data_IF_930109778050
#
_entry.id   IF_930109778050
#
_cell.length_a   1.000
_cell.length_b   1.000
_cell.length_c   1.000
_cell.angle_alpha   90.00
_cell.angle_beta   90.00
_cell.angle_gamma   90.00
#
_symmetry.space_group_name_H-M   'P 1'
#
loop_
_entity.id
_entity.type
_entity.pdbx_description
1 polymer ?
#
# COMPACT_ATOMS: atom_id res chain seq x y z
N UNK A 1 -0.30 20.36 -2.97
CA UNK A 1 0.72 20.44 -2.02
C UNK A 1 1.61 21.13 -1.40
N UNK A 2 2.08 20.98 -0.10
CA UNK A 2 2.94 22.51 0.22
C UNK A 2 3.87 21.73 1.14
N UNK A 3 5.12 22.16 0.80
CA UNK A 3 6.43 21.49 1.19
C UNK A 3 6.41 21.47 2.82
N UNK A 4 6.10 20.11 3.34
CA UNK A 4 6.74 19.86 4.65
C UNK A 4 7.72 19.80 5.47
N UNK A 5 8.23 20.10 6.51
CA UNK A 5 9.86 19.68 7.03
C UNK A 5 9.78 18.73 7.31
N UNK A 6 11.33 18.02 6.86
CA UNK A 6 11.73 16.97 6.63
C UNK A 6 13.04 16.59 7.27
N UNK A 7 13.54 15.47 7.43
CA UNK A 7 14.46 15.30 8.04
C UNK A 7 15.67 13.32 7.47
N UNK A 8 16.55 13.76 6.77
CA UNK A 8 17.37 12.54 6.07
C UNK A 8 18.35 11.99 7.70
N UNK A 9 18.06 10.91 7.90
CA UNK A 9 18.69 10.10 8.81
C UNK A 9 19.57 8.86 8.54
N UNK A 10 21.03 8.55 8.71
CA UNK A 10 21.36 7.41 9.20
C UNK A 10 21.54 6.69 10.54
N UNK A 11 21.70 5.68 10.47
CA UNK A 11 22.17 5.06 12.44
C UNK A 11 22.44 5.84 13.39
N UNK A 12 23.21 6.92 12.88
CA UNK A 12 23.76 7.83 13.78
C UNK A 12 23.47 9.37 14.44
N UNK A 13 22.84 9.77 12.86
CA UNK A 13 22.93 10.78 12.72
C UNK A 13 21.99 11.35 12.01
N UNK A 14 21.01 12.96 11.96
CA UNK A 14 20.35 13.12 11.29
C UNK A 14 20.68 14.34 10.66
N UNK A 15 20.07 14.69 9.36
CA UNK A 15 20.39 16.30 8.85
C UNK A 15 18.82 16.74 8.82
N UNK A 16 18.66 17.81 9.53
CA UNK A 16 17.30 18.64 9.28
C UNK A 16 17.72 20.52 9.36
N UNK A 17 17.07 20.66 8.34
CA UNK A 17 17.53 22.33 7.86
C UNK A 17 18.69 22.41 7.65
N UNK A 18 19.49 21.36 7.17
CA UNK A 18 20.86 21.55 6.75
C UNK A 18 22.08 21.91 7.72
N UNK A 19 21.27 21.03 9.21
CA UNK A 19 21.67 20.87 10.72
C UNK A 19 22.32 19.28 10.70
N UNK A 20 23.60 18.97 11.05
CA UNK A 20 23.88 17.94 11.20
C UNK A 20 23.83 17.91 12.52
N UNK A 21 22.80 16.48 13.77
CA UNK A 21 22.59 16.31 14.93
C UNK A 21 22.22 14.63 15.45
N UNK A 22 22.83 14.43 16.52
CA UNK A 22 22.55 12.58 17.04
C UNK A 22 20.98 12.30 16.26
N UNK A 23 20.73 11.12 15.98
CA UNK A 23 19.73 10.99 15.63
C UNK A 23 19.07 10.50 16.94
N UNK A 24 17.40 10.77 16.60
CA UNK A 24 16.81 10.07 18.17
C UNK A 24 16.77 8.56 18.24
N UNK A 25 16.62 7.62 19.15
CA UNK A 25 16.45 6.78 19.24
C UNK A 25 14.89 6.39 18.88
N UNK A 26 13.55 6.87 18.84
CA UNK A 26 12.74 6.74 18.02
C UNK A 26 12.82 7.01 16.63
N UNK A 27 13.77 7.50 15.93
CA UNK A 27 13.68 7.55 14.29
C UNK A 27 13.38 6.65 13.94
N UNK A 28 12.60 5.79 13.15
CA UNK A 28 12.71 4.61 12.78
C UNK A 28 11.60 4.28 11.26
N UNK A 29 12.41 3.75 10.23
CA UNK A 29 11.67 3.72 9.05
C UNK A 29 11.49 4.99 8.44
N UNK A 30 10.74 5.04 7.27
CA UNK A 30 10.72 5.91 6.66
C UNK A 30 9.01 6.39 6.86
N UNK A 31 8.82 7.74 7.26
CA UNK A 31 7.26 7.96 7.78
C UNK A 31 7.28 9.15 8.10
N UNK A 32 5.90 9.86 8.95
CA UNK A 32 6.00 11.13 9.19
C UNK A 32 5.34 11.04 11.00
N UNK A 33 6.27 11.72 11.45
CA UNK A 33 6.45 11.76 13.02
C UNK A 33 6.92 13.35 13.54
N UNK A 34 5.82 13.25 14.86
CA UNK A 34 6.40 14.42 15.88
C UNK A 34 7.71 14.55 16.00
N UNK A 35 8.48 15.59 16.30
CA UNK A 35 9.74 16.24 16.39
C UNK A 35 9.91 17.69 16.39
N UNK A 36 10.05 18.30 18.01
CA UNK A 36 10.12 19.30 18.61
C UNK A 36 8.42 19.77 18.19
N UNK A 37 7.79 19.32 18.65
CA UNK A 37 6.45 19.98 18.42
C UNK A 37 5.76 20.17 17.37
N UNK A 38 6.47 19.47 16.02
CA UNK A 38 5.81 19.43 14.58
C UNK A 38 5.89 18.25 14.18
N UNK A 39 5.21 18.43 13.25
CA UNK A 39 4.98 16.94 11.93
C UNK A 39 6.23 17.10 11.02
N UNK A 40 7.23 16.00 11.05
CA UNK A 40 7.97 16.35 9.80
C UNK A 40 8.13 14.96 9.64
N UNK A 41 8.31 15.23 7.96
CA UNK A 41 8.84 13.79 7.46
C UNK A 41 10.37 13.44 7.77
N UNK A 42 10.76 12.10 7.86
CA UNK A 42 12.18 11.40 8.02
C UNK A 42 12.11 9.85 6.78
N UNK A 43 13.46 10.22 6.72
CA UNK A 43 14.36 9.01 5.41
C UNK A 43 15.50 8.95 6.03
N UNK A 44 15.64 7.55 5.99
CA UNK A 44 16.60 6.86 6.27
C UNK A 44 17.54 6.86 5.12
N UNK A 45 18.10 7.42 4.97
CA UNK A 45 19.81 7.43 4.35
C UNK A 45 20.67 6.18 4.49
N UNK A 46 20.69 5.25 3.11
CA UNK A 46 21.75 4.40 2.83
C UNK A 46 22.72 4.80 2.23
N UNK A 47 23.80 4.82 2.38
CA UNK A 47 24.98 4.71 1.35
C UNK A 47 25.26 4.45 0.08
N UNK A 48 24.24 3.15 -0.08
CA UNK A 48 24.04 2.82 -1.36
C UNK A 48 22.81 3.48 -2.51
N UNK A 49 22.18 3.86 -2.06
CA UNK A 49 21.20 4.58 -2.69
C UNK A 49 21.35 5.92 -3.16
N UNK A 50 22.28 6.42 -3.25
CA UNK A 50 22.46 7.64 -4.02
C UNK A 50 23.97 7.40 -4.93
N UNK A 51 23.75 7.17 -6.28
CA UNK A 51 24.98 7.10 -6.61
C UNK A 51 24.90 7.93 -8.51
N UNK A 52 23.40 8.31 -8.68
CA UNK A 52 23.49 8.95 -9.71
C UNK A 52 22.53 10.42 -9.43
N UNK A 53 22.63 11.25 -10.38
CA UNK A 53 21.25 12.48 -10.31
C UNK A 53 19.80 11.71 -10.60
N UNK A 54 19.76 10.24 -11.21
CA UNK A 54 18.19 9.74 -11.28
C UNK A 54 17.71 9.21 -9.80
N UNK A 55 19.03 8.93 -8.87
CA UNK A 55 18.73 8.51 -7.66
C UNK A 55 18.41 9.66 -6.81
N UNK A 56 19.14 11.42 -7.30
CA UNK A 56 18.59 12.15 -6.45
C UNK A 56 16.88 12.45 -6.70
N UNK A 57 16.39 12.41 -7.88
CA UNK A 57 15.34 13.00 -8.33
C UNK A 57 14.28 11.37 -7.54
N UNK A 58 14.44 10.56 -7.33
CA UNK A 58 13.61 9.38 -6.60
C UNK A 58 13.95 9.93 -5.44
N UNK A 59 14.97 9.82 -4.92
CA UNK A 59 14.71 10.38 -3.14
C UNK A 59 14.06 11.66 -2.99
N UNK A 60 14.35 12.42 -3.85
CA UNK A 60 13.11 13.46 -3.79
C UNK A 60 11.76 13.23 -4.17
N UNK A 61 11.32 12.49 -4.47
CA UNK A 61 10.14 12.06 -5.40
C UNK A 61 9.68 10.91 -3.46
N UNK A 62 10.06 10.47 -3.14
CA UNK A 62 10.08 9.74 -2.17
C UNK A 62 10.09 10.58 -0.55
N UNK A 63 10.96 11.47 -0.52
CA UNK A 63 10.08 12.36 0.74
C UNK A 63 9.36 13.28 0.66
N UNK A 64 8.69 13.65 -0.86
CA UNK A 64 7.25 14.32 -1.19
C UNK A 64 6.42 13.09 -0.66
N UNK A 65 6.70 11.89 -1.09
CA UNK A 65 5.36 11.11 -0.27
C UNK A 65 5.38 11.08 1.18
N UNK A 66 6.67 10.61 1.80
CA UNK A 66 6.60 10.76 3.54
C UNK A 66 6.03 12.86 4.09
N UNK A 67 6.17 13.30 2.99
CA UNK A 67 5.77 14.96 3.41
C UNK A 67 3.99 14.90 3.25
N UNK A 68 3.73 14.09 2.23
CA UNK A 68 2.17 14.01 1.85
C UNK A 68 2.11 13.63 3.08
N UNK A 69 2.26 12.61 3.94
CA UNK A 69 1.63 11.95 5.43
C UNK A 69 1.80 12.84 6.33
N UNK A 70 2.94 13.77 6.39
CA UNK A 70 2.63 14.99 7.27
C UNK A 70 0.81 15.67 7.03
N UNK A 71 1.04 16.20 5.72
CA UNK A 71 -0.17 17.02 4.93
C UNK A 71 -1.46 15.96 5.74
N UNK A 72 -1.32 14.52 5.35
CA UNK A 72 -2.71 13.78 5.87
C UNK A 72 -2.41 13.95 7.51
N UNK A 73 -1.69 13.19 8.39
CA UNK A 73 -1.79 13.65 9.64
C UNK A 73 -2.20 14.74 10.13
N UNK A 74 -1.72 16.32 9.90
CA UNK A 74 -1.83 17.24 10.17
C UNK A 74 -3.30 17.74 9.75
N UNK A 75 -3.93 17.30 8.96
CA UNK A 75 -5.22 17.67 8.37
C UNK A 75 -6.65 16.60 8.79
N UNK A 76 -5.91 15.73 10.06
CA UNK A 76 -6.77 14.95 10.53
C UNK A 76 -7.69 13.70 9.73
N UNK A 77 -6.91 12.92 8.76
CA UNK A 77 -6.81 11.98 7.95
C UNK A 77 -6.77 11.11 8.80
N UNK A 78 -7.78 10.08 8.98
CA UNK A 78 -8.69 8.57 9.82
C UNK A 78 -8.51 7.76 8.91
N UNK A 79 -8.55 7.70 7.71
CA UNK A 79 -8.70 6.52 7.19
C UNK A 79 -7.72 5.19 6.88
N UNK A 80 -7.11 5.33 7.98
CA UNK A 80 -5.95 4.88 8.17
C UNK A 80 -6.00 3.01 8.06
N UNK A 81 -5.72 2.08 7.17
CA UNK A 81 -6.25 0.44 7.31
C UNK A 81 -5.59 0.05 8.66
N UNK A 82 -6.50 -1.17 8.82
CA UNK A 82 -6.06 -2.55 9.88
C UNK A 82 -5.17 -3.14 9.14
N UNK A 83 -3.62 -2.85 9.27
CA UNK A 83 -3.02 -3.65 8.83
C UNK A 83 -3.28 -4.98 9.24
N UNK A 84 -3.12 -5.53 10.44
CA UNK A 84 -3.16 -6.64 11.02
C UNK A 84 -4.61 -7.53 10.37
N UNK A 85 -5.74 -7.09 10.19
CA UNK A 85 -6.71 -7.10 9.48
C UNK A 85 -6.24 -7.32 7.71
N UNK A 86 -5.38 -6.78 7.19
CA UNK A 86 -5.45 -6.69 5.95
C UNK A 86 -4.23 -7.76 5.87
N UNK A 87 -2.95 -8.17 6.20
CA UNK A 87 -2.58 -9.73 6.32
C UNK A 87 -3.41 -10.86 6.55
N UNK A 88 -4.59 -10.50 6.94
CA UNK A 88 -5.46 -11.84 7.34
C UNK A 88 -6.82 -11.76 5.90
N UNK A 89 -6.24 -11.25 5.33
CA UNK A 89 -7.20 -11.16 3.90
C UNK A 89 -7.67 -12.23 3.19
N UNK A 90 -8.83 -12.97 2.60
CA UNK A 90 -9.41 -14.00 2.55
C UNK A 90 -8.75 -14.34 1.56
N UNK A 91 -8.06 -15.69 1.77
CA UNK A 91 -7.28 -16.44 0.09
C UNK A 91 -8.58 -17.36 -0.55
N UNK A 92 -9.17 -16.25 -1.21
CA UNK A 92 -10.38 -16.29 -2.43
C UNK A 92 -10.28 -15.96 -3.74
N UNK A 93 -9.93 -17.74 -4.17
CA UNK A 93 -10.18 -17.58 -5.31
C UNK A 93 -11.06 -15.98 -6.65
N UNK A 94 -12.26 -15.93 -6.67
CA UNK A 94 -13.14 -15.19 -6.87
C UNK A 94 -12.26 -13.77 -6.89
N UNK A 95 -11.98 -13.22 -5.61
CA UNK A 95 -11.46 -11.89 -5.31
C UNK A 95 -9.89 -12.06 -6.06
N UNK A 96 -9.31 -12.97 -6.35
CA UNK A 96 -7.81 -12.89 -6.62
C UNK A 96 -7.97 -12.51 -8.35
N UNK A 97 -9.24 -13.60 -8.78
CA UNK A 97 -9.70 -13.38 -10.55
C UNK A 97 -9.78 -12.13 -10.51
N UNK A 98 -10.93 -11.24 -9.74
CA UNK A 98 -11.13 -9.32 -10.10
C UNK A 98 -10.60 -8.85 -10.13
N UNK A 99 -9.23 -9.53 -8.76
CA UNK A 99 -8.07 -8.22 -8.67
C UNK A 99 -7.21 -8.08 -9.79
N UNK A 100 -6.74 -9.34 -10.80
CA UNK A 100 -6.10 -9.53 -11.71
C UNK A 100 -7.00 -8.71 -12.71
N UNK A 101 -8.26 -8.72 -13.11
CA UNK A 101 -8.53 -8.06 -14.01
C UNK A 101 -9.21 -6.78 -13.49
N UNK A 102 -9.20 -6.50 -12.84
CA UNK A 102 -9.01 -5.17 -12.20
C UNK A 102 -7.35 -4.38 -12.92
N UNK A 103 -6.23 -5.18 -11.94
CA UNK A 103 -4.99 -4.81 -12.77
C UNK A 103 -4.52 -4.80 -14.06
N UNK A 104 -5.58 -6.08 -14.85
CA UNK A 104 -5.05 -5.57 -16.27
C UNK A 104 -5.88 -4.16 -17.07
N UNK A 105 -6.78 -3.90 -16.47
CA UNK A 105 -7.14 -2.89 -16.74
C UNK A 105 -6.21 -1.56 -16.43
N UNK A 106 -5.89 -1.40 -15.10
CA UNK A 106 -4.38 -0.33 -14.63
C UNK A 106 -3.70 -0.32 -15.71
N UNK A 107 -3.32 -1.52 -16.00
CA UNK A 107 -2.27 -2.05 -16.91
C UNK A 107 -2.00 -1.31 -18.38
N UNK A 108 -3.14 -1.60 -18.73
CA UNK A 108 -4.05 -1.27 -20.65
C UNK A 108 -3.63 0.69 -20.30
N UNK A 109 -4.12 1.21 -19.37
CA UNK A 109 -4.01 2.63 -19.14
C UNK A 109 -2.74 2.93 -18.60
N UNK A 110 -2.25 2.18 -17.85
CA UNK A 110 -0.53 2.63 -17.76
C UNK A 110 0.48 2.62 -18.75
N UNK A 111 0.26 1.68 -19.84
CA UNK A 111 0.67 1.42 -21.40
C UNK A 111 0.28 2.54 -22.17
N UNK A 112 -0.92 3.18 -22.38
CA UNK A 112 -1.61 4.49 -22.70
C UNK A 112 -0.77 5.64 -21.99
N UNK A 113 -0.09 5.86 -21.17
CA UNK A 113 0.65 6.69 -20.30
C UNK A 113 1.96 7.33 -21.22
N UNK A 114 2.61 6.12 -21.26
CA UNK A 114 4.34 6.11 -22.31
C UNK A 114 3.84 5.73 -23.24
N UNK A 115 2.82 5.49 -24.18
CA UNK A 115 3.06 5.21 -25.86
C UNK A 115 2.86 6.90 -26.82
N UNK A 116 3.91 6.65 -27.53
CA UNK A 116 4.53 8.04 -27.91
C UNK A 116 4.07 8.07 -29.23
N UNK A 117 2.15 8.40 -29.47
CA UNK A 117 1.61 8.44 -30.87
C UNK A 117 1.51 9.90 -31.46
N UNK A 118 2.26 9.88 -32.81
CA UNK A 118 1.90 10.90 -34.01
C UNK A 118 0.66 11.74 -34.10
N UNK A 119 -0.12 11.62 -32.84
CA UNK A 119 -1.26 12.21 -32.44
C UNK A 119 -1.29 13.76 -32.02
N UNK A 120 -2.13 14.60 -32.14
CA UNK A 120 -1.83 16.31 -31.40
C UNK A 120 -2.38 15.54 -29.81
N UNK A 121 -1.72 16.29 -29.28
CA UNK A 121 -1.92 16.68 -28.00
C UNK A 121 -3.02 16.58 -27.49
N UNK A 122 -3.40 17.57 -28.05
CA UNK A 122 -5.00 17.76 -27.47
C UNK A 122 -5.84 16.76 -27.81
N UNK A 123 -5.95 16.56 -28.65
CA UNK A 123 -6.70 15.11 -29.44
C UNK A 123 -6.73 13.59 -28.46
N UNK A 124 -4.96 13.52 -28.03
CA UNK A 124 -4.69 12.72 -27.69
C UNK A 124 -5.29 12.62 -25.69
N UNK A 125 -5.26 13.93 -25.10
CA UNK A 125 -5.72 14.04 -23.64
C UNK A 125 -6.66 13.74 -23.98
N UNK A 126 -7.72 14.28 -25.15
CA UNK A 126 -9.32 14.18 -24.86
C UNK A 126 -9.57 12.86 -24.89
N UNK A 127 -8.81 11.95 -25.75
CA UNK A 127 -9.32 10.57 -26.01
C UNK A 127 -8.81 9.67 -24.56
N UNK A 128 -7.73 10.23 -23.86
CA UNK A 128 -7.59 9.49 -22.90
C UNK A 128 -7.87 9.82 -21.67
N UNK A 129 -8.59 10.57 -21.80
CA UNK A 129 -10.04 11.16 -20.66
C UNK A 129 -10.96 9.97 -20.74
N UNK A 130 -11.67 10.39 -22.16
CA UNK A 130 -12.81 8.98 -22.32
C UNK A 130 -12.62 7.63 -22.29
N UNK A 131 -11.08 7.22 -22.20
CA UNK A 131 -10.79 5.90 -22.11
C UNK A 131 -10.70 5.82 -20.58
N UNK A 132 -10.40 6.76 -19.83
CA UNK A 132 -10.08 6.86 -18.08
C UNK A 132 -11.65 6.67 -17.62
N UNK A 133 -12.54 7.48 -18.75
CA UNK A 133 -13.90 7.09 -17.58
C UNK A 133 -14.42 5.69 -18.05
N UNK A 134 -14.08 5.05 -18.92
CA UNK A 134 -14.72 4.06 -19.39
C UNK A 134 -13.83 2.55 -18.63
N UNK A 135 -12.84 3.30 -18.34
CA UNK A 135 -12.17 2.30 -17.55
C UNK A 135 -12.17 1.80 -16.15
N UNK A 136 -12.47 3.35 -15.31
CA UNK A 136 -12.98 3.54 -14.13
C UNK A 136 -14.50 2.99 -14.13
N UNK A 137 -15.46 2.98 -15.35
CA UNK A 137 -16.86 2.19 -14.92
C UNK A 137 -16.72 0.49 -14.65
N UNK A 138 -15.66 0.25 -15.62
CA UNK A 138 -15.32 -1.48 -15.36
C UNK A 138 -15.26 -1.85 -14.12
N UNK A 139 -13.80 -0.95 -13.93
CA UNK A 139 -13.37 -0.71 -12.14
C UNK A 139 -14.40 -0.98 -11.40
N UNK A 140 -15.80 -0.06 -11.86
CA UNK A 140 -17.03 0.05 -10.81
C UNK A 140 -17.87 -1.35 -10.35
N UNK A 141 -17.60 -2.03 -11.88
CA UNK A 141 -18.50 -3.34 -11.63
C UNK A 141 -17.68 -4.28 -10.96
N UNK A 142 -16.10 -4.44 -11.12
CA UNK A 142 -15.29 -5.39 -10.59
C UNK A 142 -15.20 -5.09 -9.06
N UNK A 143 -14.94 -3.54 -8.54
CA UNK A 143 -15.27 -3.70 -7.30
C UNK A 143 -16.70 -3.21 -6.04
N UNK A 144 -17.39 -3.89 -6.95
CA UNK A 144 -19.01 -3.89 -6.70
C UNK A 144 -18.76 -5.83 -6.40
N UNK A 145 -18.03 -6.33 -7.37
CA UNK A 145 -18.59 -7.63 -7.17
C UNK A 145 -17.31 -8.02 -6.09
N UNK A 146 -16.01 -7.34 -5.68
CA UNK A 146 -15.54 -7.49 -5.02
C UNK A 146 -16.19 -7.41 -3.31
N UNK A 147 -16.69 -6.18 -2.98
CA UNK A 147 -17.45 -5.62 -2.30
C UNK A 147 -18.35 -7.00 -1.51
N UNK A 148 -19.50 -7.38 -2.56
CA UNK A 148 -20.06 -8.69 -2.36
C UNK A 148 -19.36 -9.61 -1.52
N UNK A 149 -18.55 -9.66 -1.97
CA UNK A 149 -18.00 -11.14 -1.92
C UNK A 149 -16.76 -11.03 -0.38
N UNK A 150 -16.30 -9.84 -0.01
CA UNK A 150 -15.38 -10.11 0.81
C UNK A 150 -15.54 -8.52 2.11
N UNK A 151 -16.79 -7.69 1.65
CA UNK A 151 -17.11 -6.08 1.95
C UNK A 151 -16.10 -5.34 3.12
N UNK A 152 -15.87 -5.84 4.27
CA UNK A 152 -14.60 -5.03 5.36
C UNK A 152 -13.61 -5.01 4.86
N UNK A 153 -13.12 -6.63 4.49
CA UNK A 153 -11.92 -6.78 3.98
C UNK A 153 -11.01 -6.04 2.76
N UNK A 154 -11.95 -5.84 2.22
CA UNK A 154 -12.18 -5.22 0.33
C UNK A 154 -11.66 -3.92 0.48
N UNK A 155 -12.66 -3.56 1.37
CA UNK A 155 -12.97 -1.83 2.05
C UNK A 155 -11.31 -1.65 2.99
N UNK A 156 -11.45 -2.37 3.64
CA UNK A 156 -9.85 -2.19 4.55
C UNK A 156 -8.30 -2.39 3.58
N UNK A 157 -8.30 -2.70 2.27
CA UNK A 157 -7.46 -2.80 1.74
C UNK A 157 -7.76 -1.37 0.50
N UNK A 158 -9.08 -0.72 0.41
CA UNK A 158 -9.02 0.98 -0.45
C UNK A 158 -8.64 1.66 0.65
N UNK A 159 -9.09 1.64 2.18
CA UNK A 159 -7.94 2.43 3.46
C UNK A 159 -6.31 2.46 2.95
N UNK A 160 -5.83 1.07 2.48
CA UNK A 160 -4.60 1.34 2.52
C UNK A 160 -4.35 1.97 1.15
N UNK A 161 -5.24 2.11 0.15
CA UNK A 161 -4.81 2.75 -0.99
C UNK A 161 -5.10 4.03 -1.29
N UNK A 162 -5.81 4.43 -0.44
CA UNK A 162 -6.13 5.93 0.16
C UNK A 162 -4.90 6.41 1.05
N UNK A 163 -4.74 5.80 1.87
CA UNK A 163 -3.67 6.02 2.32
C UNK A 163 -2.27 6.40 1.74
N UNK A 164 -1.66 4.77 0.76
CA UNK A 164 -0.53 4.72 0.30
C UNK A 164 -0.32 5.10 -0.88
N UNK A 165 -1.19 4.97 -1.49
CA UNK A 165 -1.92 5.15 -3.49
C UNK A 165 -1.45 6.60 -2.96
N UNK A 166 -2.31 7.47 -2.94
CA UNK A 166 -2.56 8.67 -3.15
C UNK A 166 -0.99 9.96 -2.81
N UNK A 167 -0.43 8.71 -1.63
CA UNK A 167 1.20 9.22 -1.23
C UNK A 167 2.02 9.00 -2.10
N UNK A 168 1.79 7.82 -2.79
CA UNK A 168 2.50 7.24 -4.32
C UNK A 168 2.58 8.00 -5.26
N UNK A 169 0.97 8.43 -5.54
CA UNK A 169 0.90 9.36 -6.92
C UNK A 169 1.56 10.66 -6.51
N UNK A 170 1.07 11.36 -5.44
CA UNK A 170 1.71 12.67 -5.06
C UNK A 170 2.79 12.51 -5.15
N UNK A 171 3.90 11.47 -4.26
CA UNK A 171 5.35 11.45 -5.35
C UNK A 171 5.93 11.11 -6.64
N UNK A 172 5.24 10.68 -7.62
CA UNK A 172 5.52 10.29 -8.61
C UNK A 172 4.97 11.69 -9.60
N UNK A 173 4.06 12.01 -9.46
CA UNK A 173 3.78 13.91 -9.80
C UNK A 173 4.42 14.49 -9.76
N UNK A 174 5.23 14.77 -8.47
CA UNK A 174 7.05 15.30 -8.29
C UNK A 174 7.69 14.50 -8.79
N UNK A 175 8.18 13.46 -9.28
CA UNK A 175 9.42 13.07 -9.96
C UNK A 175 9.09 13.22 -11.71
N UNK A 176 7.36 12.78 -11.94
CA UNK A 176 7.14 13.62 -13.26
C UNK A 176 7.44 15.32 -13.52
N UNK A 177 7.23 16.03 -12.34
CA UNK A 177 7.73 17.38 -13.17
C UNK A 177 9.46 17.69 -12.94
N UNK A 178 10.30 17.14 -11.93
CA UNK A 178 11.57 16.76 -11.95
C UNK A 178 11.81 16.04 -12.78
N UNK A 179 11.95 15.03 -13.66
CA UNK A 179 12.57 14.28 -14.22
C UNK A 179 11.40 13.60 -15.14
N UNK A 180 10.48 14.22 -16.88
CA UNK A 180 9.53 13.17 -16.66
C UNK A 180 9.90 11.80 -17.89
N UNK A 181 11.01 12.02 -18.44
CA UNK A 181 11.96 10.80 -18.75
C UNK A 181 11.86 9.31 -17.84
N UNK A 182 12.63 9.49 -16.51
CA UNK A 182 12.69 8.91 -15.27
C UNK A 182 10.99 8.65 -15.14
N UNK A 183 10.28 9.35 -14.78
CA UNK A 183 8.77 9.47 -14.92
C UNK A 183 8.38 8.29 -15.41
N UNK A 184 8.26 8.49 -16.84
CA UNK A 184 7.64 7.44 -17.82
C UNK A 184 8.10 6.12 -17.75
N UNK A 185 9.64 5.85 -17.52
CA UNK A 185 9.99 4.25 -17.50
C UNK A 185 9.61 3.66 -15.81
N UNK A 186 9.72 4.35 -14.81
CA UNK A 186 8.87 4.10 -13.63
C UNK A 186 7.59 3.87 -14.11
N UNK A 187 7.03 4.16 -14.78
CA UNK A 187 5.82 3.34 -14.49
C UNK A 187 5.30 1.46 -15.20
N UNK A 188 6.34 1.42 -15.91
CA UNK A 188 6.72 0.13 -15.93
C UNK A 188 7.10 -1.10 -15.02
N UNK A 189 7.89 0.08 -14.11
CA UNK A 189 8.39 -0.52 -12.77
C UNK A 189 6.91 -0.98 -11.92
N UNK A 190 6.28 0.54 -12.19
CA UNK A 190 4.80 0.36 -10.66
C UNK A 190 4.02 -1.31 -11.88
N UNK A 191 4.13 -1.11 -12.81
CA UNK A 191 3.27 -2.42 -13.59
C UNK A 191 3.78 -3.48 -12.87
N UNK A 192 4.96 -3.80 -13.13
CA UNK A 192 5.96 -4.91 -12.80
C UNK A 192 5.40 -5.36 -11.23
N UNK A 193 5.71 -4.08 -10.37
CA UNK A 193 5.18 -4.66 -8.93
C UNK A 193 3.91 -4.57 -8.85
N UNK A 194 3.14 -4.01 -9.46
CA UNK A 194 1.68 -4.65 -9.15
C UNK A 194 1.67 -5.93 -9.32
N UNK A 195 1.65 -6.55 -10.49
CA UNK A 195 1.50 -7.89 -10.25
C UNK A 195 2.20 -8.43 -9.62
N UNK A 196 3.49 -8.86 -9.31
CA UNK A 196 4.55 -9.14 -8.36
C UNK A 196 3.68 -9.23 -7.30
N UNK A 197 3.05 -8.52 -6.19
CA UNK A 197 2.13 -8.19 -5.61
C UNK A 197 0.69 -8.96 -5.44
N UNK A 198 0.34 -8.99 -6.48
CA UNK A 198 -1.21 -9.58 -6.95
C UNK A 198 -0.50 -11.10 -6.55
N UNK A 199 0.70 -11.59 -7.42
CA UNK A 199 1.03 -13.04 -7.74
C UNK A 199 1.26 -13.62 -5.71
N UNK A 200 2.18 -12.48 -5.02
CA UNK A 200 2.25 -13.00 -3.63
C UNK A 200 0.86 -12.34 -2.45
N UNK A 201 0.28 -12.01 -3.17
CA UNK A 201 -1.41 -12.14 -2.28
C UNK A 201 -0.97 -10.77 -1.14
N UNK A 202 -0.10 -9.82 -1.63
CA UNK A 202 0.63 -9.05 -0.71
C UNK A 202 -0.61 -7.57 -0.84
N UNK A 203 -1.46 -7.30 -0.24
CA UNK A 203 -2.76 -6.03 -0.16
C UNK A 203 -2.03 -5.10 0.20
N UNK A 204 -0.66 -4.77 0.77
CA UNK A 204 -0.26 -3.63 1.34
C UNK A 204 0.70 -3.06 0.05
N UNK A 205 1.53 -4.10 -0.31
CA UNK A 205 2.34 -3.53 -1.20
C UNK A 205 1.58 -2.85 -2.58
N UNK A 206 0.48 -4.24 -2.66
CA UNK A 206 -0.60 -3.88 -3.87
C UNK A 206 -1.26 -1.95 -3.85
N UNK A 207 -1.59 -2.06 -2.77
CA UNK A 207 -2.05 -1.01 -2.29
C UNK A 207 -1.16 0.27 -3.15
N UNK A 208 0.17 0.29 -2.87
CA UNK A 208 0.68 1.53 -3.42
C UNK A 208 0.46 1.69 -4.80
N UNK A 209 0.66 0.37 -5.34
CA UNK A 209 1.03 1.07 -7.02
C UNK A 209 -0.50 0.67 -7.83
N UNK A 210 -1.82 0.21 -7.26
CA UNK A 210 -2.76 -0.09 -7.69
C UNK A 210 -3.25 1.32 -7.57
N UNK A 211 -3.17 2.14 -5.93
CA UNK A 211 -3.47 3.30 -5.94
C UNK A 211 -3.20 4.61 -6.41
N UNK A 212 -1.29 4.32 -6.89
CA UNK A 212 -0.52 5.04 -8.18
C UNK A 212 -1.36 5.24 -9.17
N UNK A 213 -2.06 4.36 -9.83
CA UNK A 213 -2.26 4.37 -10.99
C UNK A 213 -3.91 4.32 -11.33
N UNK A 214 -4.71 4.10 -9.72
CA UNK A 214 -6.48 4.66 -9.55
C UNK A 214 -6.42 5.81 -9.38
N UNK A 215 -5.33 6.57 -9.01
CA UNK A 215 -5.23 7.71 -8.76
C UNK A 215 -4.61 8.62 -9.88
N UNK A 216 -4.20 8.25 -10.92
CA UNK A 216 -3.55 8.91 -12.24
C UNK A 216 -4.89 8.77 -12.95
N UNK A 217 -5.61 7.58 -13.11
CA UNK A 217 -6.48 7.23 -13.84
C UNK A 217 -7.75 8.47 -13.90
N UNK A 218 -8.04 8.25 -12.29
CA UNK A 218 -8.97 9.53 -11.51
C UNK A 218 -9.02 10.98 -12.41
N UNK A 219 -7.91 11.28 -11.97
CA UNK A 219 -7.07 12.60 -12.12
C UNK A 219 -7.32 13.00 -13.84
N UNK A 220 -6.67 12.20 -15.20
CA UNK A 220 -6.88 11.56 -16.12
C UNK A 220 -8.38 11.98 -16.45
N UNK A 221 -9.11 11.31 -16.05
CA UNK A 221 -10.73 11.39 -16.27
C UNK A 221 -11.61 12.62 -15.88
N UNK A 222 -10.43 13.70 -15.15
CA UNK A 222 -11.30 14.43 -14.33
C UNK A 222 -11.99 14.69 -13.42
N UNK A 223 -11.55 13.45 -12.55
CA UNK A 223 -12.42 13.50 -11.15
C UNK A 223 -11.63 13.73 -10.18
N UNK A 224 -12.41 14.75 -9.30
CA UNK A 224 -12.10 15.24 -8.45
C UNK A 224 -12.05 14.39 -7.13
N UNK A 225 -11.13 13.68 -6.60
CA UNK A 225 -10.92 12.93 -5.90
C UNK A 225 -10.89 13.42 -4.17
N UNK A 226 -11.75 14.63 -3.71
CA UNK A 226 -11.19 15.58 -3.04
C UNK A 226 -10.75 15.42 -1.82
N UNK A 227 -9.60 16.15 -1.79
CA UNK A 227 -8.38 16.36 -0.43
C UNK A 227 -9.16 16.47 1.14
N UNK A 228 -10.36 15.83 1.08
CA UNK A 228 -11.59 16.37 2.03
C UNK A 228 -10.76 14.95 3.52
N UNK A 229 -9.92 15.24 3.92
CA UNK A 229 -8.82 14.07 4.97
C UNK A 229 -10.12 14.34 6.08
N UNK A 230 -10.69 14.59 6.58
CA UNK A 230 -11.99 14.37 7.38
C UNK A 230 -13.19 13.95 6.98
N UNK A 231 -13.11 13.27 5.59
CA UNK A 231 -14.19 12.24 5.44
C UNK A 231 -13.74 10.79 5.75
N UNK A 232 -14.87 9.71 5.59
CA UNK A 232 -14.61 8.37 6.59
C UNK A 232 -14.97 7.86 4.83
N UNK A 233 -14.59 8.06 4.05
CA UNK A 233 -15.05 7.28 2.54
C UNK A 233 -13.67 7.66 2.07
N UNK A 234 -13.33 6.19 1.74
CA UNK A 234 -12.15 5.85 0.89
C UNK A 234 -11.66 6.52 -0.59
N UNK A 235 -10.77 6.66 -0.87
CA UNK A 235 -10.92 7.27 -2.26
C UNK A 235 -11.51 6.56 -3.53
N UNK A 236 -11.98 5.17 -3.62
CA UNK A 236 -12.81 4.53 -4.40
C UNK A 236 -14.37 5.29 -4.21
N UNK A 237 -14.43 5.21 -2.84
CA UNK A 237 -16.20 5.82 -2.76
C UNK A 237 -16.01 6.96 -3.04
N UNK A 238 -15.03 7.75 -3.23
CA UNK A 238 -15.33 9.33 -3.85
C UNK A 238 -15.38 9.22 -5.59
N UNK A 239 -14.19 8.02 -6.05
CA UNK A 239 -14.39 7.94 -7.72
C UNK A 239 -15.77 7.55 -8.04
N UNK A 240 -15.97 5.89 -7.01
CA UNK A 240 -17.35 5.62 -7.63
C UNK A 240 -18.50 6.64 -7.75
N UNK A 241 -18.96 7.32 -6.42
CA UNK A 241 -20.05 8.45 -6.83
C UNK A 241 -20.02 9.19 -7.93
N UNK A 242 -18.68 9.69 -8.40
CA UNK A 242 -18.82 10.94 -9.43
C UNK A 242 -18.67 9.97 -10.62
N UNK A 243 -18.41 8.78 -10.85
CA UNK A 243 -18.57 7.32 -12.12
C UNK A 243 -20.24 7.47 -12.33
N UNK A 244 -20.72 7.56 -11.24
CA UNK A 244 -22.02 6.99 -10.72
C UNK A 244 -23.09 8.32 -10.96
N UNK A 245 -22.33 9.19 -10.57
CA UNK A 245 -23.13 10.62 -11.11
C UNK A 245 -23.02 10.80 -12.93
N UNK A 246 -21.85 10.44 -13.02
CA UNK A 246 -21.64 10.82 -14.58
C UNK A 246 -22.11 9.52 -15.25
N UNK A 247 -22.71 8.86 -15.55
CA UNK A 247 -23.30 8.01 -16.38
C UNK A 247 -24.21 7.52 -15.66
N UNK A 248 -25.61 7.24 -16.79
CA UNK A 248 -26.49 6.61 -16.39
C UNK A 248 -26.54 5.45 -16.48
N UNK A 249 -25.74 4.26 -16.21
CA UNK A 249 -25.45 3.23 -15.90
C UNK A 249 -26.14 2.78 -14.94
N UNK A 250 -26.82 1.59 -14.84
CA UNK A 250 -27.90 0.59 -14.15
C UNK A 250 -26.46 -0.52 -13.86
N UNK A 251 -25.88 -0.25 -12.66
CA UNK A 251 -24.89 -1.77 -12.11
C UNK A 251 -25.50 -2.88 -12.06
N UNK A 252 -26.61 -3.08 -12.31
CA UNK A 252 -27.56 -4.37 -12.35
C UNK A 252 -26.70 -5.70 -13.27
N UNK A 253 -25.56 -5.72 -14.13
CA UNK A 253 -24.99 -6.55 -14.92
C UNK A 253 -24.37 -7.42 -13.68
N UNK A 254 -24.67 -8.59 -13.17
CA UNK A 254 -23.43 -9.87 -12.94
C UNK A 254 -22.05 -10.14 -13.38
N UNK A 255 -21.49 -9.72 -13.11
CA UNK A 255 -20.33 -10.08 -13.59
C UNK A 255 -20.26 -11.62 -13.30
N UNK A 256 -19.28 -11.85 -14.71
CA UNK A 256 -19.47 -13.33 -14.54
C UNK A 256 -17.39 -13.68 -14.74
N UNK A 257 -16.90 -14.37 -14.41
CA UNK A 257 -15.55 -14.93 -14.27
C UNK A 257 -15.62 -15.91 -15.14
N UNK A 258 -14.92 -16.15 -16.41
CA UNK A 258 -14.11 -17.34 -16.62
C UNK A 258 -13.54 -18.28 -16.30
N UNK A 259 -13.68 -19.40 -16.35
CA UNK A 259 -12.86 -20.50 -16.21
C UNK A 259 -11.69 -20.49 -16.07
N UNK A 260 -10.80 -19.84 -17.30
CA UNK A 260 -9.42 -19.62 -17.56
C UNK A 260 -8.99 -18.60 -16.41
N UNK A 261 -9.68 -17.28 -15.73
CA UNK A 261 -9.31 -16.66 -14.85
C UNK A 261 -10.06 -17.56 -13.25
N UNK A 262 -10.32 -18.26 -13.10
CA UNK A 262 -10.91 -18.83 -12.07
C UNK A 262 -9.36 -19.76 -12.22
N UNK A 263 -9.37 -20.94 -12.75
CA UNK A 263 -7.87 -21.95 -12.72
C UNK A 263 -6.69 -21.21 -12.12
N UNK A 264 -6.43 -20.00 -12.91
CA UNK A 264 -5.41 -18.91 -12.62
C UNK A 264 -5.08 -18.54 -11.38
N UNK A 265 -6.20 -18.12 -10.39
CA UNK A 265 -6.58 -17.60 -9.36
C UNK A 265 -6.59 -18.76 -8.53
N UNK A 266 -7.27 -19.84 -8.64
CA UNK A 266 -6.70 -21.03 -8.02
C UNK A 266 -5.49 -21.47 -7.71
N UNK A 267 -4.51 -21.52 -8.68
CA UNK A 267 -3.33 -21.34 -8.60
C UNK A 267 -2.19 -20.81 -8.08
N UNK A 268 -2.65 -19.77 -8.02
CA UNK A 268 -1.69 -18.26 -6.94
C UNK A 268 -2.19 -18.51 -6.11
N UNK A 269 -3.53 -18.66 -4.84
CA UNK A 269 -4.02 -18.82 -3.91
C UNK A 269 -3.61 -20.21 -3.19
N UNK A 270 -3.25 -21.46 -4.34
CA UNK A 270 -2.78 -22.52 -3.43
C UNK A 270 -1.52 -22.36 -3.54
N UNK A 271 -0.25 -21.32 -4.61
CA UNK A 271 0.86 -21.64 -4.29
C UNK A 271 1.01 -20.43 -3.03
N UNK A 272 0.29 -19.90 -2.56
CA UNK A 272 0.53 -18.64 -1.37
C UNK A 272 0.17 -19.42 0.20
N UNK A 273 -0.95 -20.50 -0.11
CA UNK A 273 -0.88 -21.40 0.99
C UNK A 273 -0.07 -21.97 1.06
N UNK A 274 0.70 -23.20 0.29
CA UNK A 274 1.24 -23.34 0.37
C UNK A 274 3.19 -22.91 1.18
N UNK A 275 3.04 -21.76 0.72
CA UNK A 275 4.47 -20.99 0.75
C UNK A 275 4.07 -20.46 2.25
N UNK A 276 3.06 -19.63 2.92
CA UNK A 276 2.48 -20.02 3.88
C UNK A 276 3.03 -20.77 5.20
N UNK A 277 2.49 -22.09 4.96
CA UNK A 277 2.93 -23.40 5.56
C UNK A 277 4.17 -23.62 5.73
N UNK A 278 5.00 -23.91 4.83
CA UNK A 278 6.14 -23.81 4.54
C UNK A 278 6.90 -23.05 5.40
N UNK A 279 7.09 -21.26 5.39
CA UNK A 279 7.22 -20.39 6.42
C UNK A 279 6.77 -20.06 8.02
N UNK A 280 5.78 -21.16 8.22
CA UNK A 280 5.21 -21.43 9.36
C UNK A 280 5.82 -21.95 9.99
N UNK A 281 6.52 -23.63 9.07
CA UNK A 281 7.17 -24.71 9.33
C UNK A 281 8.80 -24.48 9.95
N UNK A 282 9.32 -23.72 8.99
CA UNK A 282 10.48 -22.96 9.31
C UNK A 282 10.77 -22.06 10.57
N UNK A 283 9.62 -21.20 10.95
CA UNK A 283 9.66 -20.53 11.67
C UNK A 283 9.16 -21.27 13.51
N UNK A 284 8.57 -22.28 13.61
CA UNK A 284 8.14 -23.28 14.22
C UNK A 284 9.49 -24.31 14.53
N UNK A 285 10.39 -24.21 13.57
CA UNK A 285 11.79 -25.35 13.71
C UNK A 285 12.31 -24.28 14.45
N UNK A 286 12.49 -23.06 13.71
CA UNK A 286 13.51 -21.86 14.41
C UNK A 286 13.48 -21.67 16.14
N UNK A 287 12.27 -21.88 16.09
CA UNK A 287 11.14 -21.30 17.65
C UNK A 287 10.13 -22.21 18.37
N UNK A 288 11.06 -23.30 18.77
CA UNK A 288 10.18 -24.37 19.27
C UNK A 288 9.54 -23.97 20.36
N UNK A 289 9.79 -23.05 21.70
CA UNK A 289 9.63 -22.57 22.83
C UNK A 289 8.36 -21.71 22.83
N UNK A 290 7.29 -22.58 23.21
CA UNK A 290 6.42 -21.83 23.82
C UNK A 290 6.33 -20.99 24.93
N UNK A 291 6.07 -19.75 25.02
CA UNK A 291 6.21 -19.06 26.39
C UNK A 291 4.81 -18.24 26.44
N UNK A 292 4.11 -18.51 27.12
CA UNK A 292 2.96 -18.05 27.67
C UNK A 292 2.48 -16.29 27.72
N UNK A 293 2.16 -15.58 27.15
CA UNK A 293 2.05 -14.17 27.35
C UNK A 293 0.57 -13.76 27.39
N UNK A 294 0.15 -12.56 27.87
CA UNK A 294 -1.00 -11.87 27.71
C UNK A 294 0.01 -10.05 27.29
N UNK A 295 -0.76 -10.18 25.83
CA UNK A 295 0.05 -8.75 25.72
C UNK A 295 -0.69 -8.47 24.68
N UNK A 296 -0.59 -7.32 23.67
CA UNK A 296 -1.06 -6.74 22.97
C UNK A 296 0.39 -6.10 21.57
N UNK A 297 -0.33 -6.26 20.25
CA UNK A 297 0.48 -5.21 19.61
C UNK A 297 0.27 -4.13 19.45
N UNK A 298 1.53 -3.45 19.48
CA UNK A 298 1.44 -1.88 19.13
C UNK A 298 2.32 -1.02 18.61
N UNK A 299 3.02 -1.74 17.81
CA UNK A 299 3.97 -1.09 16.83
C UNK A 299 4.44 -2.72 16.18
N UNK A 300 4.65 -2.07 14.57
CA UNK A 300 4.92 -3.13 13.29
C UNK A 300 5.81 -2.25 12.51
N UNK A 301 6.43 -3.11 11.19
CA UNK A 301 6.71 -3.14 10.29
C UNK A 301 5.81 -3.85 9.01
N UNK A 302 4.94 -2.93 8.78
CA UNK A 302 3.02 -3.74 8.20
C UNK A 302 4.05 -4.37 6.75
N UNK A 303 5.04 -4.71 6.23
CA UNK A 303 5.48 -4.94 5.29
C UNK A 303 6.41 -5.84 5.41
N UNK A 304 6.98 -6.80 6.27
CA UNK A 304 7.97 -7.50 7.40
C UNK A 304 7.18 -8.40 8.22
N UNK A 305 5.53 -8.76 8.41
CA UNK A 305 4.81 -9.16 8.77
C UNK A 305 3.99 -10.12 7.91
N UNK A 306 3.14 -11.35 8.36
CA UNK A 306 2.52 -12.83 7.92
C UNK A 306 1.78 -13.50 8.75
N UNK A 307 0.18 -13.90 8.61
CA UNK A 307 -0.15 -14.62 9.20
C UNK A 307 -0.41 -15.68 8.65
N UNK A 308 -0.53 -16.73 9.08
CA UNK A 308 -1.06 -18.27 9.06
C UNK A 308 -1.73 -18.89 10.49
N UNK A 309 -3.44 -18.16 10.22
CA UNK A 309 -4.39 -18.95 11.16
C UNK A 309 -3.85 -18.23 12.74
N UNK A 310 -3.97 -18.82 13.45
CA UNK A 310 -3.20 -18.29 14.73
C UNK A 310 -1.97 -17.85 15.04
N UNK A 311 -0.93 -18.07 13.78
CA UNK A 311 0.57 -17.93 14.22
C UNK A 311 0.53 -16.21 13.51
N UNK A 312 1.21 -15.14 13.99
CA UNK A 312 1.93 -13.95 13.19
C UNK A 312 3.45 -14.28 13.42
N UNK A 313 3.87 -14.49 11.53
CA UNK A 313 5.32 -14.03 11.81
C UNK A 313 5.97 -12.75 11.61
N UNK A 314 6.76 -12.09 11.99
CA UNK A 314 7.69 -10.88 11.97
C UNK A 314 9.11 -11.55 11.50
N UNK A 315 9.84 -10.83 10.51
CA UNK A 315 10.88 -10.88 9.89
C UNK A 315 12.26 -9.33 10.36
N UNK A 316 11.21 -8.24 10.61
CA UNK A 316 11.86 -7.02 10.96
C UNK A 316 11.45 -6.33 12.41
N UNK A 317 10.71 -5.66 12.36
CA UNK A 317 10.43 -4.92 13.71
C UNK A 317 8.95 -5.40 14.11
N UNK A 318 9.03 -5.15 15.73
CA UNK A 318 7.44 -6.10 16.40
C UNK A 318 7.42 -5.12 17.61
N UNK A 319 6.53 -4.54 18.06
CA UNK A 319 6.52 -4.26 19.30
C UNK A 319 5.06 -4.48 19.85
N UNK A 320 5.39 -4.95 21.26
CA UNK A 320 3.78 -5.40 22.21
C UNK A 320 4.13 -4.41 23.04
N UNK A 321 3.18 -4.78 24.07
CA UNK A 321 2.45 -3.60 24.82
C UNK A 321 2.28 -5.29 26.55
N UNK A 322 2.89 -4.86 27.32
CA UNK A 322 2.21 -5.91 28.25
C UNK A 322 2.58 -5.28 29.59
N UNK A 323 0.85 -5.18 29.89
CA UNK A 323 0.61 -4.33 31.42
C UNK A 323 1.08 -3.24 31.29
N UNK A 324 0.93 -2.23 29.90
CA UNK A 324 1.79 -0.79 30.17
C UNK A 324 3.03 -0.66 29.55
N UNK A 325 3.89 -1.51 29.85
CA UNK A 325 5.04 -1.65 29.30
C UNK A 325 5.51 -2.10 27.68
N UNK A 326 5.84 -1.74 27.06
CA UNK A 326 6.26 -1.36 25.54
C UNK A 326 7.95 -2.30 25.63
N UNK A 327 7.17 -3.42 24.78
CA UNK A 327 8.67 -4.00 24.43
C UNK A 327 9.14 -4.10 23.12
N UNK A 328 10.35 -3.71 22.60
CA UNK A 328 10.56 -3.56 21.29
C UNK A 328 11.11 -4.70 21.03
N UNK A 329 11.02 -5.58 19.40
CA UNK A 329 11.41 -6.80 19.24
C UNK A 329 11.75 -6.64 17.94
N UNK A 330 13.15 -7.10 17.49
CA UNK A 330 13.66 -6.81 15.72
C UNK A 330 14.42 -7.97 15.58
N UNK A 331 14.19 -8.34 14.56
CA UNK A 331 14.47 -9.91 13.86
C UNK A 331 13.13 -10.64 13.49
N UNK A 332 13.68 -11.78 13.40
CA UNK A 332 12.56 -12.60 13.54
C UNK A 332 11.88 -13.25 14.81
N UNK A 333 10.39 -13.27 14.29
CA UNK A 333 10.05 -13.52 16.12
C UNK A 333 8.45 -14.55 15.59
N UNK A 334 8.23 -15.40 16.17
CA UNK A 334 6.86 -16.20 15.61
C UNK A 334 6.13 -16.12 17.00
N UNK A 335 5.04 -15.45 16.73
CA UNK A 335 3.76 -15.11 17.95
C UNK A 335 2.49 -15.56 17.64
N UNK A 336 1.71 -16.39 18.50
CA UNK A 336 0.73 -16.82 18.62
C UNK A 336 -0.59 -15.67 18.86
N UNK A 337 -1.64 -15.49 18.60
CA UNK A 337 -2.33 -14.41 18.94
C UNK A 337 -3.59 -15.22 19.48
N UNK A 338 -4.45 -14.66 20.03
CA UNK A 338 -5.20 -15.29 20.49
C UNK A 338 -6.89 -15.62 19.57
N UNK A 339 -7.51 -16.79 19.72
CA UNK A 339 -7.93 -17.13 18.65
C UNK A 339 -9.20 -15.90 18.28
N UNK A 340 -9.11 -15.97 16.67
CA UNK A 340 -10.20 -14.98 15.91
C UNK A 340 -9.53 -13.30 16.44
N UNK A 341 -8.65 -12.49 17.15
CA UNK A 341 -8.47 -11.68 17.18
C UNK A 341 -7.16 -11.35 16.52
N UNK A 342 -6.92 -10.05 16.49
CA UNK A 342 -5.97 -9.31 15.08
C UNK A 342 -4.71 -8.62 16.30
N UNK A 343 -4.92 -8.70 17.41
CA UNK A 343 -3.95 -7.50 18.21
C UNK A 343 -3.39 -8.19 19.62
N UNK A 344 -4.32 -9.07 20.13
CA UNK A 344 -3.88 -9.71 21.50
C UNK A 344 -3.45 -11.18 20.97
N UNK A 345 -1.82 -10.93 22.01
CA UNK A 345 -1.37 -12.45 22.10
C UNK A 345 -1.68 -13.53 22.85
N UNK A 346 -1.48 -14.33 22.77
CA UNK A 346 -1.36 -15.46 23.63
C UNK A 346 -0.26 -16.29 24.18
N UNK A 347 0.71 -16.01 23.36
CA UNK A 347 2.22 -16.75 23.52
C UNK A 347 3.45 -16.14 22.02
N UNK A 348 4.26 -16.18 23.09
CA UNK A 348 5.96 -15.82 21.90
C UNK A 348 6.13 -17.09 22.22
N UNK A 349 7.28 -17.47 20.72
CA UNK A 349 7.76 -18.79 20.50
C UNK A 349 9.36 -17.81 20.56
N UNK A 350 10.35 -18.84 21.35
CA UNK A 350 11.56 -18.61 21.70
C UNK A 350 12.24 -19.45 21.00
N UNK A 351 13.66 -19.62 20.71
CA UNK A 351 14.37 -20.28 20.47
C UNK A 351 15.14 -20.90 21.50
N UNK A 352 15.84 -21.54 20.69
CA UNK A 352 16.93 -22.89 22.29
C UNK A 352 18.03 -21.89 23.23
#
# INVERSE_FOLDING_TARGET
FVKRSYALYTDESMCICGKLLPKPDYFYGNTAIEYDGKMIAIWMLKPEQVETDEDLDKLAAKLVHEMFHVMQMENGESRFPHDLELIAFPLDPELVALTNRENDLLEGYADRMTSDDNVSETDRQKQLGLDAITILAKIAEIRSAMRTLSDGATINAWRAETIEGVAEYVGFKSLRQLNSELAAREVSVYVTNLRKATEALDHRRHSYYAGLLLSSLADTAGIDFNRSFASEKTLWEFIEEQVLASQDISMTRKLTLTDEELEKAHAIVDMEKTRREEKLASFQAKFPLKKPVQASICGYDPMNIMRVGDFLLSTSFLMIDQEGEKHRMFGDHLIRMKPGDFWNIEALYEAN
#
